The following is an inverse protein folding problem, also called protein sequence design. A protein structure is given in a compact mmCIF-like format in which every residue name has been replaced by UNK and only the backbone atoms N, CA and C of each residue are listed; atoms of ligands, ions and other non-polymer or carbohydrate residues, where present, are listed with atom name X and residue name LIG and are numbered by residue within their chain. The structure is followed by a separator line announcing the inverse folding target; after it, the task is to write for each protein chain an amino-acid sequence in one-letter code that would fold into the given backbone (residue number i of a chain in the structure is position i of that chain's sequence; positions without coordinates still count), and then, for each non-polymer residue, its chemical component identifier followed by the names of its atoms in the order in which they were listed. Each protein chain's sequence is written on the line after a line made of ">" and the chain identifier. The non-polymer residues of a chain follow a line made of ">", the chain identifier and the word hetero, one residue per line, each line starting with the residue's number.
data_IF_335493174462
#
_entry.id   IF_335493174462
#
_cell.length_a   1.000
_cell.length_b   1.000
_cell.length_c   1.000
_cell.angle_alpha   90.00
_cell.angle_beta   90.00
_cell.angle_gamma   90.00
#
_symmetry.space_group_name_H-M   'P 1'
#
loop_
_entity.id
_entity.type
_entity.pdbx_description
1 polymer ?
#
# COMPACT_ATOMS: atom_id res chain seq x y z
N UNK A 1 17.90 22.76 -7.06
CA UNK A 1 16.51 22.31 -7.29
C UNK A 1 16.38 21.12 -7.84
N UNK A 2 15.52 19.82 -6.97
CA UNK A 2 15.75 18.48 -7.64
C UNK A 2 14.63 18.68 -8.46
N UNK A 3 14.49 18.15 -9.87
CA UNK A 3 13.23 18.05 -10.35
C UNK A 3 12.80 16.46 -9.29
N UNK A 4 11.60 16.73 -9.22
CA UNK A 4 10.86 15.65 -8.39
C UNK A 4 10.31 14.79 -9.59
N UNK A 5 11.07 13.67 -10.07
CA UNK A 5 10.95 12.72 -10.60
C UNK A 5 9.29 12.22 -10.97
N UNK A 6 8.20 12.47 -11.79
CA UNK A 6 7.24 12.51 -11.80
C UNK A 6 7.23 10.65 -12.45
N UNK A 7 6.46 10.07 -12.02
CA UNK A 7 5.96 8.51 -12.62
C UNK A 7 4.57 8.46 -13.06
N UNK A 8 4.47 7.93 -13.97
CA UNK A 8 3.25 7.53 -14.77
C UNK A 8 3.21 5.99 -15.15
N UNK A 9 2.02 5.99 -15.42
CA UNK A 9 1.67 4.00 -15.63
C UNK A 9 1.91 4.14 -17.31
N UNK A 10 1.86 4.47 -17.86
CA UNK A 10 1.95 4.61 -19.51
C UNK A 10 2.70 5.62 -19.79
N UNK A 11 3.55 5.28 -20.88
CA UNK A 11 4.16 6.09 -21.89
C UNK A 11 5.92 5.66 -21.34
N UNK A 12 6.37 6.81 -21.78
CA UNK A 12 7.95 7.15 -21.14
C UNK A 12 8.01 7.03 -19.89
N UNK A 13 7.30 7.33 -18.95
CA UNK A 13 7.44 7.41 -17.68
C UNK A 13 6.48 6.53 -16.85
N UNK A 14 6.17 5.00 -17.91
CA UNK A 14 5.39 4.77 -17.29
C UNK A 14 6.41 3.26 -16.61
N UNK A 15 5.68 2.28 -16.14
CA UNK A 15 6.08 1.23 -15.45
C UNK A 15 7.06 0.31 -16.42
N UNK A 16 7.27 0.33 -17.39
CA UNK A 16 8.67 -0.44 -17.55
C UNK A 16 10.07 0.32 -17.75
N UNK A 17 9.79 1.46 -17.41
CA UNK A 17 11.01 2.40 -17.42
C UNK A 17 11.25 2.89 -16.19
N UNK A 18 10.61 2.62 -14.42
CA UNK A 18 10.57 2.98 -13.22
C UNK A 18 11.54 2.47 -12.93
N UNK A 19 12.34 1.47 -13.66
CA UNK A 19 13.51 1.40 -13.09
C UNK A 19 14.78 2.08 -13.30
N UNK A 20 14.68 2.72 -14.30
CA UNK A 20 15.76 3.84 -14.96
C UNK A 20 15.61 4.93 -13.60
N UNK A 21 14.60 5.25 -12.94
CA UNK A 21 14.49 6.77 -12.60
C UNK A 21 14.41 5.52 -10.55
N UNK A 22 14.24 4.68 -10.43
CA UNK A 22 14.01 3.86 -9.16
C UNK A 22 14.56 2.49 -9.12
N UNK A 23 16.40 2.65 -8.78
CA UNK A 23 16.80 1.23 -9.47
C UNK A 23 16.23 0.11 -8.52
N UNK A 24 15.58 0.62 -7.20
CA UNK A 24 14.88 -0.61 -6.18
C UNK A 24 13.97 -1.64 -7.13
N UNK A 25 13.25 -0.69 -8.30
CA UNK A 25 12.03 -1.51 -8.63
C UNK A 25 12.48 -2.35 -9.46
N UNK A 26 13.51 -2.74 -9.69
CA UNK A 26 14.15 -4.32 -10.23
C UNK A 26 14.67 -5.09 -9.32
N UNK A 27 14.51 -4.50 -7.63
CA UNK A 27 14.75 -5.57 -6.51
C UNK A 27 14.22 -6.60 -6.79
N UNK A 28 14.45 -7.73 -5.49
CA UNK A 28 13.66 -9.24 -4.83
C UNK A 28 12.36 -8.82 -4.35
N UNK A 29 12.25 -7.39 -3.65
CA UNK A 29 11.61 -7.52 -2.78
C UNK A 29 10.60 -6.05 -3.34
N UNK A 30 9.35 -7.10 -3.86
CA UNK A 30 8.15 -5.87 -4.99
C UNK A 30 7.02 -6.37 -4.16
N UNK A 31 6.19 -5.41 -4.18
CA UNK A 31 4.34 -5.75 -4.24
C UNK A 31 3.61 -4.35 -5.24
N UNK A 32 2.75 -5.09 -5.60
CA UNK A 32 2.42 -6.37 -4.83
C UNK A 32 2.48 -7.75 -5.21
N UNK A 33 2.16 -8.74 -4.51
CA UNK A 33 2.67 -10.41 -4.60
C UNK A 33 1.11 -10.98 -4.59
N UNK A 34 1.35 -12.74 -5.01
CA UNK A 34 0.35 -13.28 -5.42
C UNK A 34 0.27 -14.25 -4.13
N UNK A 35 -0.86 -14.05 -2.94
CA UNK A 35 -0.09 -15.74 -1.65
C UNK A 35 -0.83 -16.70 -2.39
N UNK A 36 0.20 -17.66 -2.68
CA UNK A 36 0.01 -19.16 -3.02
C UNK A 36 -0.09 -19.75 -1.34
N UNK A 37 -1.50 -19.80 -1.20
CA UNK A 37 -1.90 -20.41 0.38
C UNK A 37 -1.35 -21.68 0.46
N UNK A 38 -0.83 -22.69 -0.57
CA UNK A 38 -0.29 -23.97 -0.13
C UNK A 38 1.63 -23.92 0.02
N UNK A 39 1.91 -22.74 -0.63
CA UNK A 39 3.33 -22.11 0.12
C UNK A 39 3.29 -21.35 1.55
N UNK A 40 2.12 -21.06 1.85
CA UNK A 40 2.44 -20.09 3.19
C UNK A 40 2.86 -20.88 4.48
N UNK A 41 3.77 -20.61 5.25
CA UNK A 41 4.42 -21.22 6.61
C UNK A 41 3.12 -19.95 7.74
N UNK A 42 2.62 -21.21 8.83
CA UNK A 42 1.67 -20.43 9.71
C UNK A 42 2.72 -20.30 10.58
N UNK A 43 3.38 -18.55 11.24
CA UNK A 43 3.56 -18.51 12.20
C UNK A 43 3.15 -18.08 13.58
N UNK A 44 3.62 -18.33 14.40
CA UNK A 44 3.00 -17.82 16.06
C UNK A 44 3.44 -16.60 16.73
N UNK A 45 3.01 -15.71 16.62
CA UNK A 45 3.43 -14.91 17.49
C UNK A 45 3.05 -14.51 18.68
N UNK A 46 4.07 -13.98 19.65
CA UNK A 46 3.29 -13.87 21.26
C UNK A 46 2.94 -13.15 21.73
N UNK A 47 2.60 -11.75 20.47
CA UNK A 47 1.29 -10.80 20.76
C UNK A 47 0.50 -10.50 19.07
N UNK A 48 -1.16 -11.00 19.27
CA UNK A 48 -1.60 -10.40 18.07
C UNK A 48 -1.27 -9.07 17.34
N UNK A 49 -1.52 -8.97 16.27
CA UNK A 49 -1.79 -7.66 15.80
C UNK A 49 -3.12 -6.92 16.16
N UNK A 50 -2.39 -5.58 16.60
CA UNK A 50 -3.37 -4.70 17.56
C UNK A 50 -3.59 -3.57 16.63
N UNK A 51 -4.57 -3.15 16.55
CA UNK A 51 -5.08 -1.89 16.14
C UNK A 51 -5.93 -0.63 17.44
N UNK A 52 -4.86 0.27 17.31
CA UNK A 52 -5.50 1.58 18.52
C UNK A 52 -5.96 2.48 17.94
N UNK A 53 -7.07 3.25 18.23
CA UNK A 53 -7.69 4.33 18.35
C UNK A 53 -8.86 4.14 16.69
N UNK A 54 -9.04 3.59 16.17
CA UNK A 54 -9.67 2.90 14.65
C UNK A 54 -11.31 3.63 14.73
N UNK A 55 -11.53 3.41 16.12
CA UNK A 55 -13.01 3.94 16.17
C UNK A 55 -13.03 4.86 16.76
N UNK A 56 -11.99 6.33 16.84
CA UNK A 56 -12.12 7.66 16.48
C UNK A 56 -12.66 8.06 15.16
N UNK A 57 -13.11 8.90 14.97
CA UNK A 57 -13.51 9.85 14.15
C UNK A 57 -12.40 10.62 13.26
N UNK A 58 -12.01 10.79 12.77
CA UNK A 58 -10.86 11.58 12.12
C UNK A 58 -11.72 12.53 10.90
N UNK A 59 -10.92 13.63 11.05
CA UNK A 59 -11.11 14.68 9.68
C UNK A 59 -9.44 14.61 8.63
N UNK A 60 -10.03 14.83 7.72
CA UNK A 60 -9.34 14.88 6.55
C UNK A 60 -9.71 15.32 5.37
N UNK A 61 -8.52 15.34 4.04
CA UNK A 61 -8.77 15.83 2.67
C UNK A 61 -8.78 14.95 1.85
N UNK A 62 -10.01 14.61 0.97
CA UNK A 62 -9.97 13.75 -0.45
C UNK A 62 -9.33 14.16 -1.53
N UNK A 63 -8.33 13.92 -2.27
CA UNK A 63 -7.67 14.73 -3.31
C UNK A 63 -7.31 13.18 -4.61
N UNK A 64 -7.89 14.13 -5.73
CA UNK A 64 -7.06 12.95 -6.59
C UNK A 64 -6.15 13.20 -7.19
N UNK A 65 -4.87 12.41 -6.82
CA UNK A 65 -3.23 12.77 -6.94
C UNK A 65 -3.47 12.52 -8.40
N UNK A 66 -3.77 12.31 -8.69
CA UNK A 66 -3.21 12.30 -10.31
C UNK A 66 -3.05 10.25 -10.24
N UNK A 67 -2.98 9.67 -9.77
CA UNK A 67 -2.82 8.18 -9.39
C UNK A 67 -4.01 7.67 -8.66
N UNK A 68 -4.46 8.00 -7.95
CA UNK A 68 -5.45 7.68 -7.15
C UNK A 68 -6.15 8.85 -6.48
N UNK A 69 -7.33 8.14 -5.67
CA UNK A 69 -8.25 8.80 -4.84
C UNK A 69 -7.35 8.64 -3.61
N UNK A 70 -7.35 9.72 -2.82
CA UNK A 70 -6.74 9.15 -1.55
C UNK A 70 -7.24 10.40 -0.46
N UNK A 71 -7.33 9.81 0.47
CA UNK A 71 -7.78 10.58 2.01
C UNK A 71 -6.36 10.70 2.77
N UNK A 72 -5.91 11.96 3.55
CA UNK A 72 -5.49 12.34 3.96
C UNK A 72 -5.66 12.41 5.10
N UNK A 73 -5.29 12.03 6.78
CA UNK A 73 -5.60 12.75 8.08
C UNK A 73 -4.97 13.76 8.02
N UNK A 74 -5.98 15.13 8.87
CA UNK A 74 -5.31 16.20 8.92
C UNK A 74 -4.69 15.96 10.42
N UNK A 75 -4.94 15.21 10.92
CA UNK A 75 -3.93 14.81 12.38
C UNK A 75 -3.81 13.61 12.45
N UNK A 76 -2.98 12.97 12.24
CA UNK A 76 -2.20 11.53 11.98
C UNK A 76 -1.76 11.45 13.32
N UNK A 77 -2.32 10.47 14.39
CA UNK A 77 -1.39 9.46 15.81
C UNK A 77 -2.52 9.22 16.16
N UNK A 78 -3.64 9.12 16.31
CA UNK A 78 -4.60 8.44 16.98
C UNK A 78 -4.95 7.03 16.62
N UNK A 79 -4.74 6.37 15.10
CA UNK A 79 -4.91 5.09 14.64
C UNK A 79 -3.38 4.38 14.46
N UNK A 80 -3.43 4.12 15.32
CA UNK A 80 -1.66 2.80 15.50
C UNK A 80 -2.05 1.64 15.38
N UNK A 81 -1.27 0.76 14.84
CA UNK A 81 -0.98 -0.50 14.49
C UNK A 81 -0.01 -1.00 14.88
N UNK A 82 0.17 -2.50 15.72
CA UNK A 82 1.10 -2.76 16.42
C UNK A 82 1.45 -4.20 16.67
N UNK A 83 2.46 -5.17 17.02
CA UNK A 83 2.17 -6.22 17.08
C UNK A 83 2.24 -7.16 16.35
N UNK A 84 1.94 -8.37 16.79
CA UNK A 84 2.00 -9.41 15.10
C UNK A 84 3.80 -9.39 14.67
N UNK A 85 3.92 -9.87 13.35
CA UNK A 85 5.35 -9.40 12.68
C UNK A 85 5.62 -7.96 12.80
N UNK A 86 5.04 -6.87 13.29
CA UNK A 86 5.27 -5.79 13.50
C UNK A 86 6.94 -5.49 13.83
N UNK A 87 7.64 -4.87 13.64
CA UNK A 87 8.95 -4.49 14.20
C UNK A 87 9.05 -3.21 15.27
N UNK A 88 7.56 -2.78 15.36
CA UNK A 88 7.60 -0.96 15.73
C UNK A 88 6.10 -1.11 15.88
N UNK A 89 5.96 0.45 16.25
CA UNK A 89 4.71 0.78 16.31
C UNK A 89 4.55 1.88 14.44
N UNK A 90 3.20 1.45 13.96
CA UNK A 90 2.60 2.60 12.71
C UNK A 90 1.50 3.18 13.14
N UNK A 91 1.72 4.76 12.48
CA UNK A 91 0.32 5.31 12.33
C UNK A 91 -0.18 5.82 10.85
N UNK A 92 -1.03 5.07 11.01
CA UNK A 92 -2.29 5.94 9.96
C UNK A 92 -1.91 7.10 8.96
N UNK A 93 -1.59 7.70 8.01
CA UNK A 93 -1.26 9.04 7.42
C UNK A 93 -2.17 9.24 6.47
N UNK A 94 -2.95 8.30 5.94
CA UNK A 94 -3.40 8.11 4.40
C UNK A 94 -4.04 7.11 3.96
N UNK A 95 -5.14 7.28 3.16
CA UNK A 95 -5.41 5.75 2.42
C UNK A 95 -5.79 6.10 1.27
N UNK A 96 -5.80 5.16 0.27
CA UNK A 96 -6.06 5.08 -1.07
C UNK A 96 -6.96 3.88 -1.47
N UNK A 97 -7.59 4.15 -3.08
CA UNK A 97 -7.76 2.99 -3.54
C UNK A 97 -7.57 2.90 -4.70
N UNK A 98 -7.61 1.58 -4.97
CA UNK A 98 -7.43 0.71 -6.27
C UNK A 98 -8.41 0.81 -7.11
N UNK A 99 -8.22 0.34 -8.40
CA UNK A 99 -10.17 0.30 -8.86
C UNK A 99 -9.65 -0.09 -10.19
N UNK A 100 -10.24 -0.90 -10.82
CA UNK A 100 -10.48 -1.17 -12.22
C UNK A 100 -11.48 -1.04 -13.14
N UNK A 101 -11.56 -1.27 -14.48
CA UNK A 101 -12.91 -0.91 -15.22
C UNK A 101 -13.94 -2.25 -14.80
N UNK A 102 -13.89 -3.04 -14.33
CA UNK A 102 -14.78 -4.62 -13.89
C UNK A 102 -14.45 -4.83 -12.56
N UNK A 103 -15.41 -5.58 -11.88
CA UNK A 103 -15.00 -5.94 -10.40
C UNK A 103 -14.31 -6.75 -10.70
N UNK A 104 -13.64 -7.25 -11.65
CA UNK A 104 -12.67 -8.88 -11.80
C UNK A 104 -11.27 -8.09 -12.03
N UNK A 105 -11.38 -7.15 -11.77
CA UNK A 105 -9.68 -6.03 -11.81
C UNK A 105 -9.73 -5.00 -11.04
N UNK A 106 -8.48 -4.52 -10.45
CA UNK A 106 -8.25 -3.73 -10.13
C UNK A 106 -7.44 -3.88 -8.59
N UNK A 107 -7.52 -5.03 -8.10
CA UNK A 107 -7.24 -5.53 -6.79
C UNK A 107 -5.62 -5.80 -6.68
N UNK A 108 -4.66 -5.43 -6.18
CA UNK A 108 -3.33 -5.32 -6.33
C UNK A 108 -2.51 -6.65 -5.66
N UNK A 109 -2.48 -7.15 -4.69
CA UNK A 109 -2.49 -8.27 -4.33
C UNK A 109 -3.33 -9.27 -4.79
N UNK A 110 -3.28 -10.52 -4.68
CA UNK A 110 -3.84 -11.98 -5.16
C UNK A 110 -3.93 -12.98 -3.93
N UNK A 111 -4.87 -13.99 -4.23
CA UNK A 111 -5.11 -14.90 -3.41
C UNK A 111 -5.09 -16.16 -4.10
N UNK A 112 -4.02 -17.02 -4.62
CA UNK A 112 -4.06 -18.25 -5.60
C UNK A 112 -4.68 -17.60 -6.98
N UNK A 113 -3.93 -16.70 -7.16
CA UNK A 113 -4.19 -15.80 -8.76
C UNK A 113 -5.93 -15.13 -8.79
N UNK A 114 -6.82 -15.17 -7.75
CA UNK A 114 -7.43 -14.14 -8.03
C UNK A 114 -8.03 -12.79 -6.95
N UNK A 115 -8.10 -12.03 -7.84
CA UNK A 115 -8.47 -10.89 -7.02
C UNK A 115 -9.84 -11.02 -6.06
#
# INVERSE_FOLDING_TARGET
>A
MGSSVHFKYFGKEGTDNWPEHFPLCHGLNQSPIDIDTSAVVKEIYSEPLKTDGYSIKESGNFANNGHSVQFTLDNPGNQVLSGGPLNGTYVLLQLHFHWGSEDCVGSEHTVNGKQ
#
